data_IF_010414222859
#
_entry.id   IF_010414222859
#
_cell.length_a   1.000
_cell.length_b   1.000
_cell.length_c   1.000
_cell.angle_alpha   90.00
_cell.angle_beta   90.00
_cell.angle_gamma   90.00
#
_symmetry.space_group_name_H-M   'P 1'
#
loop_
_entity.id
_entity.type
_entity.pdbx_description
1 polymer ?
#
# COMPACT_ATOMS: atom_id res chain seq x y z
N UNK A 1 19.16 -33.62 8.00
CA UNK A 1 20.35 -32.47 8.51
C UNK A 1 19.68 -31.14 8.55
N UNK A 2 20.09 -30.65 9.85
CA UNK A 2 19.50 -29.35 10.27
C UNK A 2 20.76 -28.52 9.35
N UNK A 3 20.01 -27.32 8.63
CA UNK A 3 20.65 -26.44 8.17
C UNK A 3 21.35 -25.60 9.53
N UNK A 4 22.67 -25.39 9.40
CA UNK A 4 22.94 -24.52 10.22
C UNK A 4 22.79 -22.97 10.33
N UNK A 5 23.19 -22.84 11.63
CA UNK A 5 22.30 -21.13 11.88
C UNK A 5 23.35 -19.91 10.96
N UNK A 6 24.50 -20.78 10.61
CA UNK A 6 25.48 -19.55 9.71
C UNK A 6 25.12 -19.72 7.97
N UNK A 7 24.41 -21.41 7.40
CA UNK A 7 23.76 -21.26 6.28
C UNK A 7 22.39 -20.69 6.11
N UNK A 8 21.45 -20.70 7.46
CA UNK A 8 20.12 -20.14 7.30
C UNK A 8 20.54 -18.59 7.05
N UNK A 9 21.19 -18.00 8.02
CA UNK A 9 21.34 -16.64 7.56
C UNK A 9 22.16 -15.93 6.21
N UNK A 10 22.87 -16.65 6.03
CA UNK A 10 23.61 -16.59 4.64
C UNK A 10 22.47 -16.47 3.26
N UNK A 11 21.89 -17.59 4.22
CA UNK A 11 20.50 -17.75 3.03
C UNK A 11 19.33 -16.34 2.72
N UNK A 12 18.77 -15.72 4.04
CA UNK A 12 18.29 -14.33 4.61
C UNK A 12 18.69 -12.89 3.84
N UNK A 13 20.56 -13.20 3.68
CA UNK A 13 21.46 -12.23 3.42
C UNK A 13 21.96 -11.95 2.49
N UNK A 14 20.91 -11.74 1.14
CA UNK A 14 20.51 -11.53 -0.17
C UNK A 14 20.13 -10.64 0.13
N UNK A 15 19.60 -9.76 0.02
CA UNK A 15 20.24 -8.14 -0.05
C UNK A 15 20.34 -7.84 1.46
N UNK A 16 21.35 -7.35 1.64
CA UNK A 16 21.62 -6.89 3.72
C UNK A 16 20.80 -5.61 4.08
N UNK A 17 19.94 -6.47 4.24
CA UNK A 17 19.23 -5.41 5.78
C UNK A 17 18.85 -6.14 6.81
N UNK A 18 19.02 -7.02 6.82
CA UNK A 18 17.78 -8.59 7.81
C UNK A 18 18.95 -8.66 9.32
N UNK A 19 19.27 -7.09 9.85
CA UNK A 19 20.15 -7.23 10.88
C UNK A 19 19.04 -6.75 12.31
N UNK A 20 18.52 -7.72 12.56
CA UNK A 20 17.15 -7.89 13.58
C UNK A 20 16.05 -8.23 13.76
N UNK A 21 15.75 -9.56 12.72
CA UNK A 21 14.60 -10.42 12.95
C UNK A 21 14.80 -11.64 13.55
N UNK A 22 14.53 -11.24 15.32
CA UNK A 22 14.36 -12.23 15.76
C UNK A 22 13.12 -13.33 15.79
N UNK A 23 13.32 -14.44 14.82
CA UNK A 23 12.02 -15.43 14.14
C UNK A 23 11.43 -16.00 15.52
N UNK A 24 10.27 -15.57 15.90
CA UNK A 24 9.63 -16.54 17.00
C UNK A 24 9.73 -18.07 16.91
N UNK A 25 9.26 -18.56 15.35
CA UNK A 25 9.22 -19.58 15.21
C UNK A 25 10.21 -20.26 13.42
N UNK A 26 11.35 -20.55 14.02
CA UNK A 26 12.16 -20.69 13.25
C UNK A 26 11.61 -21.53 12.24
N UNK A 27 11.47 -22.73 12.47
CA UNK A 27 10.62 -24.05 12.06
C UNK A 27 9.71 -24.11 11.00
N UNK A 28 9.01 -23.50 11.32
CA UNK A 28 7.95 -23.02 10.35
C UNK A 28 8.21 -21.83 8.91
N UNK A 29 9.07 -21.00 9.15
CA UNK A 29 9.45 -20.37 7.93
C UNK A 29 10.39 -21.02 7.35
N UNK A 30 11.92 -21.76 8.44
CA UNK A 30 12.46 -22.35 7.28
C UNK A 30 11.76 -23.63 6.52
N UNK A 31 10.90 -24.57 7.27
CA UNK A 31 10.26 -25.38 6.84
C UNK A 31 9.36 -24.83 4.96
N UNK A 32 9.14 -23.53 5.34
CA UNK A 32 8.40 -22.71 4.21
C UNK A 32 9.47 -22.64 3.29
N UNK A 33 10.16 -22.33 3.38
CA UNK A 33 11.23 -21.45 3.15
C UNK A 33 12.61 -22.91 2.04
N UNK A 34 12.29 -23.74 2.88
CA UNK A 34 13.39 -24.94 2.43
C UNK A 34 12.38 -25.78 1.49
N UNK A 35 11.31 -25.63 1.23
CA UNK A 35 10.30 -26.14 0.45
C UNK A 35 10.25 -25.41 -1.16
N UNK A 36 10.75 -23.82 -0.48
CA UNK A 36 10.49 -22.85 -1.59
C UNK A 36 11.94 -23.20 -2.38
N UNK A 37 13.14 -23.70 -1.38
CA UNK A 37 14.15 -23.99 -2.08
C UNK A 37 14.29 -24.92 -3.34
N UNK A 38 13.79 -26.42 -2.63
CA UNK A 38 13.46 -27.56 -3.11
C UNK A 38 12.48 -27.43 -4.74
N UNK A 39 11.61 -26.51 -4.76
CA UNK A 39 10.93 -26.65 -5.68
C UNK A 39 11.82 -26.20 -6.79
N UNK A 40 12.64 -27.13 -7.75
CA UNK A 40 13.32 -26.49 -8.42
C UNK A 40 12.17 -26.43 -10.20
N UNK A 41 11.49 -25.15 -10.36
CA UNK A 41 10.32 -25.18 -11.62
C UNK A 41 10.46 -23.76 -11.34
N UNK A 42 10.03 -23.38 -12.70
CA UNK A 42 9.63 -21.83 -13.25
C UNK A 42 8.41 -21.37 -12.72
N UNK A 43 8.45 -20.38 -12.32
CA UNK A 43 7.35 -19.64 -11.54
C UNK A 43 5.79 -20.08 -11.85
N UNK A 44 5.61 -20.29 -13.23
CA UNK A 44 4.63 -21.05 -13.62
C UNK A 44 4.03 -22.70 -13.24
N UNK A 45 4.78 -23.60 -13.16
CA UNK A 45 4.86 -24.82 -12.46
C UNK A 45 4.57 -24.54 -10.98
N UNK A 46 5.77 -24.46 -10.44
CA UNK A 46 5.34 -23.54 -8.77
C UNK A 46 3.77 -23.25 -8.94
N UNK A 47 3.30 -21.67 -9.58
CA UNK A 47 2.43 -21.79 -9.22
C UNK A 47 0.81 -22.68 -9.42
N UNK A 48 1.42 -23.55 -9.99
CA UNK A 48 -0.07 -25.00 -10.24
C UNK A 48 0.28 -26.02 -9.31
N UNK A 49 1.23 -25.96 -8.64
CA UNK A 49 1.63 -26.96 -7.05
C UNK A 49 0.59 -26.56 -6.23
N UNK A 50 -0.04 -27.46 -5.73
CA UNK A 50 -1.24 -27.38 -4.65
C UNK A 50 0.14 -27.72 -3.53
N UNK A 51 0.55 -28.71 -3.45
CA UNK A 51 1.71 -28.88 -2.40
C UNK A 51 1.80 -28.08 -1.92
N UNK A 52 2.79 -27.02 -2.46
CA UNK A 52 3.80 -25.50 -2.12
C UNK A 52 2.54 -24.85 -1.69
N UNK A 53 1.39 -24.73 -2.28
CA UNK A 53 0.14 -24.07 -1.56
C UNK A 53 -0.40 -24.14 -0.32
N UNK A 54 -0.89 -25.40 -0.16
CA UNK A 54 -0.59 -26.18 0.95
C UNK A 54 0.27 -25.94 2.56
N UNK A 55 1.51 -25.58 1.78
CA UNK A 55 2.34 -25.40 2.58
C UNK A 55 2.33 -23.75 3.28
N UNK A 56 2.10 -22.93 1.92
CA UNK A 56 1.89 -21.58 2.42
C UNK A 56 0.72 -21.35 3.30
N UNK A 57 -0.32 -22.13 3.20
CA UNK A 57 -1.60 -21.93 4.02
C UNK A 57 -1.01 -22.54 5.04
N UNK A 58 -0.80 -23.34 5.36
CA UNK A 58 0.06 -23.51 7.03
C UNK A 58 0.59 -22.36 7.73
N UNK A 59 1.10 -21.02 7.13
CA UNK A 59 1.59 -19.86 7.53
C UNK A 59 0.64 -18.95 8.20
N UNK A 60 -1.13 -19.35 7.97
CA UNK A 60 -2.03 -18.22 8.15
C UNK A 60 -2.97 -19.77 9.39
N UNK A 61 -2.95 -18.54 10.12
CA UNK A 61 -3.96 -19.26 11.64
C UNK A 61 -5.55 -19.08 11.13
N UNK A 62 -5.72 -18.39 9.76
CA UNK A 62 -7.36 -18.72 9.16
C UNK A 62 -8.35 -20.14 9.21
N UNK A 63 -9.62 -19.31 10.21
CA UNK A 63 -10.62 -20.70 9.74
C UNK A 63 -10.57 -21.69 8.67
N UNK A 64 -10.21 -22.68 9.24
CA UNK A 64 -10.78 -23.92 7.96
C UNK A 64 -12.45 -24.31 7.49
N UNK A 65 -12.75 -23.94 8.58
CA UNK A 65 -14.16 -24.10 8.52
C UNK A 65 -15.13 -23.16 7.47
N UNK A 66 -14.16 -21.94 6.75
CA UNK A 66 -14.69 -20.64 6.14
C UNK A 66 -14.24 -20.77 5.05
N UNK A 67 -14.77 -20.49 3.59
CA UNK A 67 -14.34 -20.20 2.31
C UNK A 67 -14.19 -18.20 2.33
N UNK A 68 -12.75 -18.02 2.64
CA UNK A 68 -12.46 -16.63 2.60
C UNK A 68 -12.29 -16.22 1.36
N UNK A 69 -13.08 -15.69 0.31
CA UNK A 69 -13.12 -15.26 -0.57
C UNK A 69 -12.84 -13.72 -0.54
N UNK A 70 -12.80 -12.75 0.49
CA UNK A 70 -12.52 -11.59 0.76
C UNK A 70 -11.13 -10.47 1.02
N UNK A 71 -10.33 -11.69 0.56
CA UNK A 71 -9.02 -11.05 0.64
C UNK A 71 -8.91 -9.32 0.97
N UNK A 72 -9.62 -9.20 -0.72
CA UNK A 72 -9.57 -7.49 -0.94
C UNK A 72 -9.91 -6.78 -0.02
N UNK A 73 -10.79 -7.08 0.72
CA UNK A 73 -11.58 -6.31 1.96
C UNK A 73 -10.86 -6.01 3.01
N UNK A 74 -9.90 -6.80 3.84
CA UNK A 74 -8.68 -7.73 4.47
C UNK A 74 -8.53 -8.75 4.32
N UNK A 75 -7.36 -9.15 4.23
CA UNK A 75 -6.22 -10.08 4.63
C UNK A 75 -6.01 -10.41 5.93
N UNK A 76 -6.09 -12.09 6.62
CA UNK A 76 -5.42 -12.59 7.62
C UNK A 76 -4.16 -12.52 7.53
N UNK A 77 -3.26 -12.01 8.79
CA UNK A 77 -1.77 -11.64 8.49
C UNK A 77 -1.15 -12.95 8.46
N UNK A 78 -0.27 -13.67 8.15
CA UNK A 78 0.62 -14.76 8.49
C UNK A 78 1.33 -14.90 9.96
N UNK A 79 1.04 -15.73 10.61
CA UNK A 79 1.41 -15.89 12.02
C UNK A 79 2.88 -15.38 12.56
N UNK A 80 3.71 -15.34 11.34
CA UNK A 80 4.99 -15.44 11.94
C UNK A 80 4.75 -13.43 11.79
N UNK A 81 3.98 -12.90 11.00
CA UNK A 81 3.50 -11.24 11.20
C UNK A 81 2.84 -11.08 12.50
N UNK A 82 1.89 -11.58 12.94
CA UNK A 82 0.81 -11.95 13.66
C UNK A 82 1.55 -11.89 15.22
N UNK A 83 2.72 -12.79 15.26
CA UNK A 83 4.03 -12.91 16.17
C UNK A 83 4.80 -12.05 15.86
N UNK A 84 5.15 -11.25 15.08
CA UNK A 84 5.93 -9.97 15.31
C UNK A 84 5.45 -9.17 15.68
N UNK A 85 4.08 -8.57 15.02
CA UNK A 85 3.01 -7.32 16.09
C UNK A 85 3.40 -7.78 17.98
N UNK A 86 2.87 -8.68 17.50
CA UNK A 86 2.78 -9.47 19.23
C UNK A 86 3.98 -8.89 20.51
N UNK A 87 5.14 -9.79 19.60
CA UNK A 87 6.35 -9.22 20.48
C UNK A 87 7.11 -7.88 20.52
N UNK A 88 6.56 -7.05 19.23
CA UNK A 88 7.03 -5.45 19.14
C UNK A 88 5.58 -4.45 20.85
N UNK A 89 4.66 -5.31 20.50
CA UNK A 89 3.27 -4.79 21.59
C UNK A 89 3.86 -4.85 22.98
N UNK A 90 4.38 -6.18 23.19
CA UNK A 90 5.30 -6.84 24.50
C UNK A 90 6.54 -6.02 24.85
N UNK A 91 7.15 -5.59 23.73
CA UNK A 91 8.41 -4.93 24.54
C UNK A 91 8.18 -3.53 24.19
N UNK A 92 6.94 -2.78 23.42
CA UNK A 92 6.90 -1.22 23.49
C UNK A 92 6.09 -0.95 25.35
N UNK A 93 5.62 -2.50 25.77
CA UNK A 93 4.75 -2.12 27.34
C UNK A 93 6.41 -2.36 28.10
N UNK A 94 7.41 -2.38 28.01
CA UNK A 94 8.35 -3.00 29.13
C UNK A 94 8.55 -1.45 29.71
N UNK A 95 8.57 -0.29 28.47
CA UNK A 95 8.92 1.11 28.68
C UNK A 95 8.57 1.94 27.93
N UNK A 96 7.14 2.20 27.99
CA UNK A 96 6.52 2.35 27.06
C UNK A 96 7.10 3.72 25.91
N UNK A 97 7.04 5.37 26.46
CA UNK A 97 7.79 5.96 26.25
C UNK A 97 9.53 5.89 25.15
N UNK A 98 9.96 5.21 26.03
CA UNK A 98 11.68 4.94 25.96
C UNK A 98 11.63 4.03 24.64
N UNK A 99 10.86 2.85 24.53
CA UNK A 99 10.81 1.86 23.83
C UNK A 99 10.44 1.90 22.40
N UNK A 100 8.77 2.62 22.62
CA UNK A 100 8.84 3.05 21.29
C UNK A 100 8.90 4.02 20.57
N UNK A 101 9.28 5.17 21.07
CA UNK A 101 9.83 6.70 20.60
C UNK A 101 11.54 6.63 20.28
N UNK A 102 12.22 5.94 20.99
CA UNK A 102 13.62 5.98 20.63
C UNK A 102 14.30 4.94 20.34
N UNK A 103 13.65 3.72 20.04
CA UNK A 103 13.51 2.29 19.71
C UNK A 103 13.02 1.94 18.57
N UNK A 104 11.92 2.34 18.59
CA UNK A 104 10.81 1.17 17.65
C UNK A 104 10.47 2.19 16.16
N UNK A 105 9.88 3.58 16.96
CA UNK A 105 10.34 4.82 16.06
C UNK A 105 11.31 5.32 14.75
N UNK A 106 12.09 4.75 15.15
CA UNK A 106 13.60 5.27 14.19
C UNK A 106 13.33 3.68 12.78
N UNK A 107 13.15 2.42 13.63
CA UNK A 107 12.74 1.39 12.66
C UNK A 107 12.25 1.61 11.73
N UNK A 108 11.15 2.48 12.06
CA UNK A 108 10.00 3.09 10.73
C UNK A 108 10.59 3.06 9.62
N UNK A 109 11.88 3.69 9.63
CA UNK A 109 12.76 4.24 8.16
C UNK A 109 13.18 3.29 7.90
N UNK A 110 12.97 2.02 8.23
CA UNK A 110 13.92 0.80 7.54
C UNK A 110 12.77 0.39 6.34
N UNK A 111 11.42 0.16 7.26
CA UNK A 111 10.15 -0.32 6.62
C UNK A 111 10.19 1.00 5.71
N UNK A 112 10.02 1.69 5.75
CA UNK A 112 10.13 2.84 4.64
C UNK A 112 10.47 2.40 3.58
N UNK A 113 11.89 2.16 3.64
CA UNK A 113 13.45 2.21 2.45
C UNK A 113 13.04 0.75 2.07
N UNK A 114 12.28 -0.23 2.73
CA UNK A 114 11.81 -2.11 2.07
C UNK A 114 10.86 -1.69 1.05
N UNK A 115 9.50 -0.70 1.64
CA UNK A 115 8.19 -0.20 0.95
C UNK A 115 8.44 0.41 -0.52
N UNK A 116 9.32 1.10 -0.45
CA UNK A 116 10.17 2.08 -1.46
C UNK A 116 10.55 1.07 -2.43
N UNK A 117 11.49 0.56 -2.30
CA UNK A 117 12.45 -0.40 -3.00
C UNK A 117 11.20 -1.33 -3.84
N UNK A 118 9.96 -1.85 -2.88
CA UNK A 118 9.10 -2.68 -3.29
C UNK A 118 8.54 -2.02 -4.37
N UNK A 119 8.10 -0.52 -4.57
CA UNK A 119 7.46 -0.02 -5.50
C UNK A 119 7.72 0.40 -6.18
N UNK A 120 9.64 0.37 -5.78
CA UNK A 120 10.51 1.20 -7.14
C UNK A 120 10.50 2.70 -7.04
N UNK A 121 10.54 3.33 -5.96
CA UNK A 121 10.33 5.07 -5.90
C UNK A 121 11.14 5.16 -4.49
N UNK A 122 11.58 6.35 -4.54
CA UNK A 122 12.55 6.47 -3.30
C UNK A 122 11.93 6.79 -1.97
N UNK A 123 12.46 6.68 -1.00
CA UNK A 123 12.03 6.44 0.42
C UNK A 123 11.58 7.89 0.80
N UNK A 124 12.17 8.66 0.40
CA UNK A 124 11.42 10.54 0.67
C UNK A 124 10.35 10.88 0.28
N UNK A 125 9.53 9.67 -0.62
CA UNK A 125 8.34 9.54 -1.22
C UNK A 125 7.22 8.46 -0.61
N UNK A 126 7.43 8.12 0.59
CA UNK A 126 6.52 6.95 0.98
C UNK A 126 6.46 8.01 2.74
N UNK A 127 5.13 7.62 2.84
CA UNK A 127 4.57 8.10 4.02
C UNK A 127 3.79 6.53 4.49
N UNK A 128 4.00 5.94 5.87
CA UNK A 128 3.55 5.09 6.15
C UNK A 128 2.15 5.34 7.35
N UNK A 129 0.93 5.29 6.17
CA UNK A 129 -0.62 5.33 6.83
C UNK A 129 -1.04 4.08 7.58
N UNK A 130 -2.41 4.33 8.23
CA UNK A 130 -3.00 3.59 8.81
C UNK A 130 -3.85 2.51 7.43
N UNK A 131 -4.19 2.78 6.12
CA UNK A 131 -4.57 2.22 5.20
C UNK A 131 -4.44 3.20 3.87
N UNK A 132 -5.51 2.97 2.97
CA UNK A 132 -5.43 3.44 1.69
C UNK A 132 -6.45 4.48 1.62
N UNK A 133 -7.70 4.78 2.82
CA UNK A 133 -8.54 5.61 2.97
C UNK A 133 -7.43 6.81 3.46
N UNK A 134 -7.09 6.74 4.40
CA UNK A 134 -6.18 7.80 5.17
C UNK A 134 -5.63 8.26 3.80
N UNK A 135 -4.62 7.93 3.28
CA UNK A 135 -3.65 7.97 2.25
C UNK A 135 -4.24 9.14 1.14
N UNK A 136 -5.30 8.18 0.72
CA UNK A 136 -6.30 8.99 -0.52
C UNK A 136 -6.62 10.34 0.31
N UNK A 137 -7.30 10.66 1.07
CA UNK A 137 -8.55 11.44 2.11
C UNK A 137 -7.04 12.68 2.91
N UNK A 138 -6.09 12.19 2.46
CA UNK A 138 -4.79 13.38 3.03
C UNK A 138 -4.55 14.44 1.39
N UNK A 139 -4.73 13.15 0.25
CA UNK A 139 -4.64 13.52 -0.86
C UNK A 139 -5.89 14.77 -1.19
N UNK A 140 -7.01 14.34 -1.20
CA UNK A 140 -8.38 14.58 -1.50
C UNK A 140 -8.58 16.06 -0.71
N UNK A 141 -8.03 15.85 0.70
CA UNK A 141 -8.01 17.14 1.12
C UNK A 141 -7.45 18.00 1.59
N UNK A 142 -5.81 17.62 1.41
CA UNK A 142 -4.89 18.30 1.01
C UNK A 142 -5.10 19.57 -0.37
N UNK A 143 -5.43 19.36 -1.47
CA UNK A 143 -5.37 20.46 -2.11
C UNK A 143 -5.97 21.82 -1.92
N UNK A 144 -5.64 22.70 -2.08
CA UNK A 144 -6.26 23.89 -2.15
C UNK A 144 -7.24 24.29 -3.47
N UNK A 145 -8.28 24.25 -3.34
CA UNK A 145 -9.70 24.09 -4.28
C UNK A 145 -10.59 25.21 -3.83
N UNK A 146 -10.94 26.00 -5.15
CA UNK A 146 -11.92 27.39 -5.01
C UNK A 146 -13.12 26.68 -4.94
N UNK A 147 -14.46 27.21 -4.13
CA UNK A 147 -15.69 26.87 -4.92
C UNK A 147 -15.86 26.85 -6.41
N UNK A 148 -16.50 25.96 -6.76
CA UNK A 148 -16.98 25.83 -8.08
C UNK A 148 -15.82 25.06 -9.08
N UNK A 149 -14.62 24.86 -8.62
CA UNK A 149 -13.47 23.74 -9.27
C UNK A 149 -14.42 22.18 -9.09
N UNK A 150 -13.82 21.59 -10.05
CA UNK A 150 -14.20 20.30 -10.43
C UNK A 150 -12.75 19.40 -9.93
N UNK A 151 -13.82 18.21 -9.80
CA UNK A 151 -13.27 17.16 -9.40
C UNK A 151 -13.69 15.97 -10.22
N UNK A 152 -12.46 15.28 -10.77
CA UNK A 152 -13.33 13.91 -11.72
C UNK A 152 -13.15 12.86 -11.61
N UNK A 153 -14.06 11.87 -11.51
CA UNK A 153 -13.47 10.74 -10.78
C UNK A 153 -15.04 9.68 -11.27
N UNK A 154 -14.96 8.60 -11.35
CA UNK A 154 -15.61 7.47 -11.72
C UNK A 154 -16.90 7.00 -10.59
N UNK A 155 -18.15 6.39 -11.41
CA UNK A 155 -19.24 5.71 -10.60
C UNK A 155 -18.86 4.49 -9.69
N UNK A 156 -17.77 4.04 -10.77
CA UNK A 156 -16.85 2.99 -10.30
C UNK A 156 -16.19 2.94 -8.74
N UNK A 157 -15.29 4.22 -8.65
CA UNK A 157 -14.84 4.05 -7.51
C UNK A 157 -15.32 4.16 -5.84
N UNK A 158 -13.90 3.59 -5.52
CA UNK A 158 -14.63 3.13 -3.83
C UNK A 158 -15.48 4.25 -3.41
N UNK A 159 -16.30 3.82 -2.68
CA UNK A 159 -17.63 5.08 -2.37
C UNK A 159 -16.97 5.34 -1.22
N UNK A 160 -16.38 5.52 -0.68
CA UNK A 160 -15.49 6.00 0.27
C UNK A 160 -14.69 7.37 -0.20
N UNK A 161 -14.36 6.98 -0.83
CA UNK A 161 -13.39 8.53 -1.40
C UNK A 161 -14.46 9.20 -2.34
N UNK A 162 -15.66 8.56 -3.04
CA UNK A 162 -16.83 9.41 -3.51
C UNK A 162 -17.22 10.58 -2.34
N UNK A 163 -17.53 9.73 -0.96
CA UNK A 163 -18.03 10.84 0.29
C UNK A 163 -17.33 11.42 0.39
N UNK A 164 -16.11 11.27 0.30
CA UNK A 164 -14.76 12.65 0.76
C UNK A 164 -15.16 13.66 0.14
N UNK A 165 -15.11 13.33 -1.40
CA UNK A 165 -15.86 14.41 -2.29
C UNK A 165 -16.90 15.01 -1.81
N UNK A 166 -17.98 14.44 -1.67
CA UNK A 166 -19.52 15.21 -1.37
C UNK A 166 -19.45 15.80 -0.29
N UNK A 167 -18.28 15.48 0.83
CA UNK A 167 -18.09 16.45 1.98
C UNK A 167 -17.35 17.79 1.45
N UNK A 168 -16.34 17.81 0.54
CA UNK A 168 -15.82 18.77 0.07
C UNK A 168 -17.33 19.41 -0.57
N UNK A 169 -17.19 19.34 -1.44
CA UNK A 169 -18.87 19.51 -2.50
C UNK A 169 -19.78 20.47 -1.21
N UNK A 170 -20.28 20.01 -0.01
CA UNK A 170 -20.95 20.87 1.06
C UNK A 170 -20.16 21.57 2.05
N UNK A 171 -18.93 21.46 1.99
CA UNK A 171 -18.03 22.14 3.30
C UNK A 171 -17.27 23.62 2.38
N UNK A 172 -16.91 23.00 1.01
CA UNK A 172 -15.68 24.05 0.11
C UNK A 172 -16.07 24.53 -1.41
N UNK A 173 -17.49 23.85 -1.45
CA UNK A 173 -18.04 24.39 -2.62
C UNK A 173 -17.51 23.73 -4.11
N UNK A 174 -16.78 22.85 -3.97
CA UNK A 174 -16.60 22.44 -4.99
C UNK A 174 -17.39 21.15 -5.72
N UNK A 175 -16.89 21.10 -6.88
CA UNK A 175 -18.12 19.94 -8.10
C UNK A 175 -17.55 18.67 -8.20
N UNK A 176 -17.89 17.52 -7.70
CA UNK A 176 -17.60 16.52 -8.24
C UNK A 176 -18.42 16.23 -9.09
N UNK A 177 -17.58 15.71 -10.54
CA UNK A 177 -18.11 15.31 -11.76
C UNK A 177 -17.63 13.40 -11.63
N UNK A 178 -18.76 12.84 -12.20
CA UNK A 178 -18.41 11.49 -12.33
C UNK A 178 -19.37 10.76 -13.82
N UNK A 179 -18.52 10.38 -14.25
CA UNK A 179 -18.81 9.26 -15.48
C UNK A 179 -18.15 7.69 -15.33
N UNK A 180 -19.76 6.86 -15.90
CA UNK A 180 -19.12 5.35 -15.80
C UNK A 180 -18.02 4.95 -16.80
N UNK A 181 -17.64 3.76 -16.89
CA UNK A 181 -16.39 2.87 -17.47
C UNK A 181 -17.16 1.93 -18.26
N UNK A 182 -17.17 1.63 -18.97
CA UNK A 182 -18.02 0.20 -19.83
C UNK A 182 -16.98 -1.00 -18.61
N UNK A 183 -18.11 -1.95 -18.65
CA UNK A 183 -17.22 -3.24 -18.04
C UNK A 183 -18.16 -4.38 -18.58
N UNK A 184 -17.32 -5.01 -19.50
CA UNK A 184 -15.86 -5.07 -19.70
C UNK A 184 -15.35 -4.19 -20.50
N UNK A 185 -14.36 -3.28 -19.95
CA UNK A 185 -13.65 -2.45 -21.49
C UNK A 185 -12.60 -2.71 -21.85
N UNK A 186 -13.19 -3.03 -23.30
CA UNK A 186 -12.30 -4.09 -24.13
C UNK A 186 -10.69 -3.36 -24.95
N UNK A 187 -10.62 -1.56 -24.41
CA UNK A 187 -10.01 -0.94 -24.63
C UNK A 187 -9.17 -0.01 -24.55
N UNK A 188 -7.99 0.18 -23.75
CA UNK A 188 -7.23 0.79 -22.62
C UNK A 188 -7.90 2.55 -23.10
N UNK A 189 -7.74 2.63 -24.81
CA UNK A 189 -7.69 4.22 -25.08
C UNK A 189 -9.29 4.93 -24.90
N UNK A 190 -10.13 3.71 -24.70
CA UNK A 190 -11.52 3.93 -24.91
C UNK A 190 -11.94 4.79 -23.67
N UNK A 191 -11.01 4.04 -22.46
CA UNK A 191 -11.19 4.53 -20.72
C UNK A 191 -10.45 6.09 -20.93
N UNK A 192 -9.01 6.08 -21.77
CA UNK A 192 -8.19 7.47 -21.58
C UNK A 192 -9.27 8.57 -22.47
N UNK A 193 -10.06 7.96 -23.19
CA UNK A 193 -10.87 9.07 -23.89
C UNK A 193 -12.01 9.60 -23.27
N UNK A 194 -12.74 8.59 -22.43
CA UNK A 194 -13.81 9.21 -21.26
C UNK A 194 -13.00 10.05 -20.25
N UNK A 195 -12.16 9.77 -19.44
CA UNK A 195 -11.91 10.63 -18.85
C UNK A 195 -11.86 11.86 -19.81
N UNK A 196 -10.75 12.34 -20.81
CA UNK A 196 -10.45 13.50 -21.67
C UNK A 196 -11.29 14.20 -21.61
N UNK A 197 -12.69 13.29 -22.21
CA UNK A 197 -13.61 14.22 -22.65
C UNK A 197 -14.57 14.64 -21.49
N UNK A 198 -14.21 14.34 -20.25
CA UNK A 198 -14.96 14.41 -19.12
C UNK A 198 -14.46 16.24 -18.47
N UNK A 199 -12.97 16.28 -19.01
CA UNK A 199 -12.34 17.19 -18.58
C UNK A 199 -12.77 18.52 -18.53
N UNK A 200 -12.74 19.68 -18.45
CA UNK A 200 -13.58 20.75 -18.41
C UNK A 200 -12.15 21.78 -18.15
N UNK A 201 -11.89 22.97 -18.65
CA UNK A 201 -11.32 24.43 -17.94
C UNK A 201 -10.96 24.29 -16.58
N UNK A 202 -12.44 23.88 -15.38
CA UNK A 202 -12.56 23.95 -13.93
C UNK A 202 -11.99 22.53 -13.60
N UNK A 203 -11.79 21.27 -14.04
CA UNK A 203 -11.00 20.35 -13.55
C UNK A 203 -9.30 20.39 -13.11
N UNK A 204 -10.11 19.88 -11.54
CA UNK A 204 -8.17 20.58 -11.38
C UNK A 204 -7.95 19.21 -10.59
N UNK A 205 -8.47 18.23 -10.63
CA UNK A 205 -8.10 16.92 -10.01
C UNK A 205 -8.77 15.67 -10.25
N UNK A 206 -8.41 14.78 -10.86
CA UNK A 206 -8.89 13.17 -11.28
C UNK A 206 -8.11 12.52 -10.05
N UNK A 207 -9.64 11.50 -9.31
CA UNK A 207 -9.45 10.31 -8.89
C UNK A 207 -9.30 9.35 -9.44
N UNK A 208 -9.21 8.31 -9.19
CA UNK A 208 -8.99 6.35 -10.34
C UNK A 208 -8.57 5.99 -9.71
N UNK A 209 -9.53 4.73 -9.55
CA UNK A 209 -8.93 3.34 -9.33
C UNK A 209 -7.50 2.73 -10.14
N UNK A 210 -6.77 2.34 -9.52
CA UNK A 210 -5.74 1.17 -10.33
C UNK A 210 -6.29 -0.13 -10.73
N UNK A 211 -7.64 -0.49 -9.88
CA UNK A 211 -8.30 -1.72 -9.82
C UNK A 211 -9.54 -1.33 -9.33
N UNK A 212 -10.73 -1.72 -10.20
CA UNK A 212 -11.80 -1.28 -9.31
C UNK A 212 -11.83 -2.65 -8.69
N UNK A 213 -12.79 -2.00 -7.23
CA UNK A 213 -13.08 -3.49 -6.48
C UNK A 213 -14.26 -4.31 -6.60
N UNK A 214 -15.06 -3.62 -7.47
CA UNK A 214 -16.75 -4.23 -7.60
C UNK A 214 -16.09 -5.13 -8.95
N UNK A 215 -15.27 -4.59 -9.65
CA UNK A 215 -15.31 -5.89 -10.80
C UNK A 215 -14.06 -6.29 -11.28
N UNK A 216 -12.98 -6.25 -10.34
CA UNK A 216 -11.36 -6.42 -10.75
C UNK A 216 -10.96 -5.51 -12.04
N UNK A 217 -11.50 -5.23 -12.63
CA UNK A 217 -10.97 -3.95 -13.41
C UNK A 217 -9.40 -3.24 -13.29
N UNK A 218 -8.93 -3.84 -14.06
CA UNK A 218 -7.05 -3.03 -13.54
C UNK A 218 -7.42 -1.60 -15.13
N UNK A 219 -7.15 -0.38 -14.98
CA UNK A 219 -7.03 0.54 -15.37
C UNK A 219 -6.18 1.26 -16.06
N UNK A 220 -5.86 1.76 -16.88
CA UNK A 220 -4.82 1.89 -17.90
C UNK A 220 -3.95 3.26 -17.04
N UNK A 221 -3.98 3.28 -15.93
CA UNK A 221 -3.21 4.71 -15.13
C UNK A 221 -2.14 5.47 -15.97
N UNK A 222 -1.08 4.95 -16.20
CA UNK A 222 -0.04 5.20 -16.99
C UNK A 222 -0.27 6.35 -18.38
N UNK A 223 -1.30 5.33 -18.98
CA UNK A 223 -2.53 6.40 -20.30
C UNK A 223 -2.86 7.73 -19.53
N UNK A 224 -3.45 7.34 -18.60
CA UNK A 224 -4.74 8.47 -17.77
C UNK A 224 -3.33 9.85 -17.64
N UNK A 225 -2.55 9.27 -16.68
CA UNK A 225 -1.64 10.18 -15.88
C UNK A 225 -0.84 11.13 -17.30
N UNK A 226 -0.70 10.27 -18.29
CA UNK A 226 -0.16 11.32 -19.78
C UNK A 226 -1.00 12.25 -19.91
N UNK A 227 -2.36 12.05 -19.67
CA UNK A 227 -3.01 12.47 -20.93
C UNK A 227 -3.79 13.66 -19.74
N UNK A 228 -3.76 13.76 -18.41
CA UNK A 228 -4.07 14.39 -17.19
C UNK A 228 -2.65 15.59 -17.61
N UNK A 229 -1.36 14.68 -17.66
CA UNK A 229 -0.87 15.97 -17.99
C UNK A 229 -0.64 17.10 -18.89
N UNK A 230 -0.99 16.79 -19.82
CA UNK A 230 -1.20 18.15 -20.62
C UNK A 230 -1.93 19.22 -20.40
N UNK A 231 -3.06 19.09 -19.81
CA UNK A 231 -4.12 20.13 -19.14
C UNK A 231 -3.25 20.49 -18.06
N UNK A 232 -2.13 19.65 -16.70
CA UNK A 232 -2.00 20.22 -15.80
C UNK A 232 -2.41 20.19 -14.62
N UNK A 233 -3.49 18.26 -14.65
CA UNK A 233 -4.21 17.93 -13.87
C UNK A 233 -3.50 17.11 -13.42
N UNK A 234 -3.45 16.98 -11.86
CA UNK A 234 -2.33 15.75 -10.84
C UNK A 234 -4.01 14.95 -10.91
N UNK A 235 -3.14 13.26 -10.88
CA UNK A 235 -3.95 12.22 -10.96
C UNK A 235 -3.61 11.53 -9.60
N UNK A 236 -4.79 11.17 -8.77
CA UNK A 236 -4.52 10.73 -7.24
C UNK A 236 -5.34 9.01 -7.98
N UNK A 237 -4.24 8.03 -7.18
CA UNK A 237 -4.19 6.73 -7.80
C UNK A 237 -4.90 6.11 -6.77
N UNK A 238 -6.00 5.45 -6.67
CA UNK A 238 -6.39 4.36 -5.57
C UNK A 238 -6.10 3.20 -5.63
N UNK A 239 -5.09 2.67 -5.36
CA UNK A 239 -4.20 1.17 -5.23
C UNK A 239 -4.15 0.24 -4.59
N UNK A 240 -5.73 0.57 -3.41
CA UNK A 240 -6.28 -0.20 -2.17
C UNK A 240 -5.69 -1.82 -2.81
N UNK A 241 -6.20 -2.23 -3.86
CA UNK A 241 -6.22 -3.76 -4.69
C UNK A 241 -4.79 -4.19 -5.41
N UNK A 242 -3.92 -3.08 -5.55
CA UNK A 242 -2.85 -3.42 -6.49
C UNK A 242 -1.26 -4.09 -6.11
N UNK A 243 -1.02 -3.34 -4.88
CA UNK A 243 0.02 -3.15 -4.32
C UNK A 243 0.28 -4.43 -3.66
N UNK A 244 1.20 -5.35 -3.99
CA UNK A 244 1.33 -6.88 -3.77
C UNK A 244 0.73 -7.87 -3.94
N UNK A 245 -0.58 -7.27 -4.86
CA UNK A 245 -1.59 -8.29 -5.40
C UNK A 245 -0.65 -9.11 -6.84
N UNK A 246 -0.21 -7.88 -7.76
CA UNK A 246 0.58 -8.75 -9.63
C UNK A 246 1.81 -7.56 -9.10
N UNK A 247 2.97 -7.48 -10.59
CA UNK A 247 3.98 -7.20 -10.18
C UNK A 247 3.58 -6.19 -11.23
N UNK A 248 3.89 -4.94 -10.26
CA UNK A 248 3.90 -3.17 -11.15
C UNK A 248 4.49 -2.96 -10.20
N UNK A 249 5.58 -1.45 -11.16
CA UNK A 249 6.21 -0.49 -9.98
C UNK A 249 5.86 0.75 -10.16
N UNK A 250 6.21 1.73 -9.37
CA UNK A 250 6.02 3.02 -9.75
C UNK A 250 6.28 3.37 -11.58
N UNK A 251 7.47 3.07 -11.74
CA UNK A 251 7.48 3.21 -13.34
C UNK A 251 6.58 2.72 -14.26
N UNK A 252 5.53 1.83 -13.65
CA UNK A 252 4.38 1.60 -14.67
C UNK A 252 3.27 2.21 -14.69
N UNK A 253 3.38 2.71 -13.57
CA UNK A 253 2.24 3.91 -13.37
C UNK A 253 2.58 5.49 -14.23
N UNK A 254 4.03 5.89 -13.29
CA UNK A 254 4.01 7.26 -13.88
C UNK A 254 3.15 8.15 -12.89
N UNK A 255 2.52 8.14 -11.68
CA UNK A 255 1.36 9.11 -11.32
C UNK A 255 2.57 9.92 -10.10
N UNK A 256 1.52 10.62 -9.63
CA UNK A 256 1.99 11.55 -8.50
C UNK A 256 1.75 10.84 -7.13
N UNK A 257 0.80 10.61 -6.95
CA UNK A 257 0.42 10.48 -6.03
C UNK A 257 -0.97 9.06 -5.64
N UNK A 258 -0.38 7.83 -5.06
CA UNK A 258 -0.75 6.77 -4.86
C UNK A 258 -0.98 6.48 -3.65
N UNK A 259 -2.01 5.53 -3.01
CA UNK A 259 -2.21 4.53 -1.83
C UNK A 259 -2.82 3.55 -1.59
N UNK A 260 -2.18 2.98 -0.89
CA UNK A 260 -2.46 1.52 -0.56
C UNK A 260 -3.12 1.24 0.29
N UNK A 261 -3.69 0.16 0.85
CA UNK A 261 -3.95 -0.47 2.19
C UNK A 261 -2.93 -2.15 2.02
N UNK A 262 -1.85 -1.98 3.28
CA UNK A 262 -1.03 -3.46 3.19
C UNK A 262 -1.60 -4.64 3.66
N UNK A 263 -2.71 -4.29 4.90
CA UNK A 263 -3.69 -5.41 5.47
C UNK A 263 -4.15 -6.09 4.24
N UNK A 264 -4.00 -5.34 2.87
CA UNK A 264 -4.89 -6.60 1.96
C UNK A 264 -3.86 -7.46 1.54
N UNK A 265 -3.55 -7.50 0.19
CA UNK A 265 -2.87 -8.38 -0.58
C UNK A 265 -1.36 -8.57 0.10
N UNK A 266 -0.45 -7.57 0.96
CA UNK A 266 0.46 -7.53 1.39
C UNK A 266 0.34 -8.67 2.79
N UNK A 267 -0.80 -8.58 2.98
CA UNK A 267 -1.01 -9.12 4.29
C UNK A 267 -0.66 -9.30 5.58
N UNK A 268 -0.42 -7.49 5.47
CA UNK A 268 0.66 -6.75 6.74
C UNK A 268 -0.33 -6.60 7.77
N UNK A 269 -0.05 -5.94 8.89
CA UNK A 269 -1.51 -6.41 10.40
C UNK A 269 -2.03 -4.90 9.71
N UNK A 270 -3.45 -5.49 10.50
CA UNK A 270 -4.45 -4.36 10.43
C UNK A 270 -4.30 -3.14 10.82
N UNK A 271 -4.63 -2.13 9.91
CA UNK A 271 -4.38 -0.61 10.18
C UNK A 271 -2.86 -0.24 9.78
N UNK A 272 -2.64 -0.71 8.42
CA UNK A 272 -1.51 -0.27 8.04
C UNK A 272 -1.75 -0.03 6.51
N UNK A 273 -1.24 1.14 5.62
CA UNK A 273 -1.22 2.18 4.31
C UNK A 273 0.10 2.50 4.13
N UNK A 274 0.12 2.73 3.03
CA UNK A 274 1.34 3.45 2.68
C UNK A 274 0.40 4.46 1.31
N UNK A 275 1.30 6.04 1.50
CA UNK A 275 0.95 6.56 0.62
C UNK A 275 2.12 7.24 0.04
N UNK A 276 2.30 7.47 -1.69
CA UNK A 276 3.65 7.28 -2.31
C UNK A 276 2.80 8.97 -2.65
N UNK A 277 4.04 9.88 -2.89
CA UNK A 277 3.90 11.83 -3.23
C UNK A 277 4.72 11.95 -3.70
N UNK A 278 4.99 11.95 -4.83
CA UNK A 278 6.05 12.52 -5.86
C UNK A 278 7.00 13.55 -4.92
N UNK A 279 7.97 13.63 -4.95
CA UNK A 279 8.90 14.54 -4.00
C UNK A 279 9.24 16.19 -4.38
N UNK A 280 8.29 16.96 -5.82
CA UNK A 280 8.59 17.93 -5.89
C UNK A 280 6.72 18.49 -5.99
N UNK A 281 6.04 17.25 -5.41
CA UNK A 281 4.84 17.16 -5.28
C UNK A 281 3.98 17.48 -3.68
N UNK A 282 5.30 16.96 -2.79
CA UNK A 282 4.89 16.50 -1.75
C UNK A 282 4.61 18.14 -0.48
N UNK A 283 5.70 19.11 -1.07
CA UNK A 283 5.43 20.79 -0.68
C UNK A 283 3.57 21.50 -0.71
N UNK A 284 2.96 21.10 -2.17
CA UNK A 284 2.05 21.72 -2.64
C UNK A 284 0.70 21.08 -1.66
N UNK A 285 0.72 19.85 -1.00
CA UNK A 285 -0.45 19.14 -0.31
C UNK A 285 -0.40 19.62 1.20
N UNK A 286 -1.16 19.85 1.64
CA UNK A 286 -1.23 19.76 3.22
C UNK A 286 -1.63 18.30 3.89
N UNK A 287 -0.93 18.58 5.01
CA UNK A 287 -1.26 16.98 6.16
C UNK A 287 -3.05 17.46 6.16
N UNK A 288 -3.42 15.98 6.64
CA UNK A 288 -4.67 15.84 7.91
C UNK A 288 -4.53 16.37 8.89
N UNK A 289 -3.47 16.50 9.64
CA UNK A 289 -3.36 16.75 11.26
C UNK A 289 -1.66 17.45 10.84
N UNK A 290 -1.66 18.76 11.74
CA UNK A 290 -0.24 19.60 11.47
C UNK A 290 0.94 19.26 12.62
N UNK A 291 1.66 18.66 11.61
CA UNK A 291 2.88 18.46 12.08
C UNK A 291 3.38 19.39 12.92
N UNK A 292 4.69 19.22 13.89
CA UNK A 292 4.79 19.89 15.01
C UNK A 292 6.02 20.98 14.32
N UNK A 293 6.40 20.87 13.27
CA UNK A 293 7.34 22.10 12.10
C UNK A 293 6.51 22.10 10.82
N UNK A 294 6.39 22.94 10.23
CA UNK A 294 5.98 23.09 8.59
C UNK A 294 7.02 22.11 7.65
N UNK A 295 7.17 21.19 8.39
CA UNK A 295 8.02 20.81 7.09
C UNK A 295 7.65 20.16 5.69
N UNK A 296 7.25 21.42 4.99
CA UNK A 296 6.79 21.60 3.74
C UNK A 296 7.51 20.69 2.60
N UNK A 297 8.53 20.24 2.59
CA UNK A 297 9.44 19.10 1.58
C UNK A 297 9.04 17.52 2.35
N UNK A 298 8.67 17.86 3.90
CA UNK A 298 9.51 16.01 4.07
C UNK A 298 8.03 15.61 4.06
N UNK A 299 7.79 14.43 3.40
CA UNK A 299 6.90 13.03 3.28
C UNK A 299 6.67 12.32 4.74
N UNK A 300 7.22 12.65 5.73
CA UNK A 300 6.57 12.38 7.15
C UNK A 300 5.82 13.22 7.97
N UNK A 301 5.13 14.64 7.42
CA UNK A 301 4.25 15.03 7.85
C UNK A 301 2.92 14.98 7.59
N UNK A 302 3.09 13.42 6.53
CA UNK A 302 1.89 12.82 6.71
C UNK A 302 1.23 11.81 7.67
N UNK A 303 2.68 11.59 8.38
CA UNK A 303 2.46 10.54 9.27
C UNK A 303 1.86 10.54 10.68
N UNK A 304 2.16 11.93 10.89
CA UNK A 304 1.38 12.86 11.92
C UNK A 304 0.19 12.41 12.37
N UNK A 305 -0.13 11.86 13.47
CA UNK A 305 -1.46 11.09 14.03
C UNK A 305 -1.30 11.46 15.58
N UNK A 306 -0.26 12.04 16.45
CA UNK A 306 0.52 11.61 17.67
C UNK A 306 0.44 10.58 17.76
N UNK A 307 -0.24 9.79 18.96
CA UNK A 307 0.53 8.85 19.92
C UNK A 307 -0.20 7.37 18.93
N UNK A 308 0.42 6.51 18.89
CA UNK A 308 0.11 5.60 17.48
C UNK A 308 0.82 4.33 17.75
N UNK A 309 -0.47 3.03 17.52
CA UNK A 309 0.78 1.76 17.60
C UNK A 309 1.61 1.44 16.61
N UNK A 310 2.90 2.09 17.11
CA UNK A 310 4.46 1.78 16.19
C UNK A 310 4.58 0.29 15.93
N UNK A 311 4.25 -0.99 16.69
CA UNK A 311 4.10 -2.12 16.67
C UNK A 311 3.12 -2.55 15.38
N UNK A 312 2.20 -1.98 14.78
CA UNK A 312 1.98 -2.23 13.72
C UNK A 312 2.76 -2.09 12.02
N UNK A 313 3.39 -0.40 12.53
CA UNK A 313 4.01 -0.18 11.34
C UNK A 313 5.34 -1.06 11.17
N UNK A 314 6.26 -1.51 12.23
CA UNK A 314 7.08 -2.16 12.54
C UNK A 314 7.16 -3.35 11.35
N UNK A 315 5.86 -4.29 11.99
CA UNK A 315 5.61 -5.58 11.88
C UNK A 315 4.85 -5.93 9.99
N UNK A 316 5.24 -4.49 9.17
CA UNK A 316 5.05 -4.71 7.82
C UNK A 316 6.43 -4.84 7.53
N UNK A 317 7.35 -4.98 7.88
CA UNK A 317 8.76 -5.60 8.07
C UNK A 317 8.44 -6.78 7.28
N UNK A 318 8.03 -7.30 8.03
CA UNK A 318 7.78 -9.10 8.46
C UNK A 318 6.91 -9.81 7.40
N UNK A 319 6.24 -8.66 7.49
CA UNK A 319 5.01 -9.21 5.99
C UNK A 319 6.16 -8.75 4.54
N UNK A 320 6.39 -8.01 4.35
CA UNK A 320 6.99 -7.95 3.13
C UNK A 320 8.38 -9.06 3.13
N UNK A 321 8.85 -9.45 4.11
CA UNK A 321 10.12 -10.67 4.24
C UNK A 321 8.95 -11.96 3.65
N UNK A 322 7.62 -12.46 4.32
CA UNK A 322 7.12 -13.24 4.33
C UNK A 322 6.16 -13.58 2.90
N UNK A 323 5.80 -12.28 2.12
CA UNK A 323 5.68 -12.11 0.51
C UNK A 323 6.73 -12.03 -0.66
N UNK A 324 8.32 -11.47 -0.35
CA UNK A 324 9.14 -11.78 -0.97
C UNK A 324 9.57 -13.24 -0.57
N UNK A 325 9.41 -13.97 0.31
CA UNK A 325 9.95 -15.19 0.12
C UNK A 325 8.86 -16.55 -0.36
N UNK A 326 7.52 -16.09 -0.42
CA UNK A 326 6.47 -16.83 -1.28
C UNK A 326 7.76 -16.79 -2.94
N UNK A 327 7.74 -15.71 -3.51
CA UNK A 327 8.41 -15.23 -4.97
C UNK A 327 6.77 -14.68 -5.46
#
# INVERSE_FOLDING_TARGET
MGLDRRQFLGAIAKPAAAASMVISNPTLMANAFSKIRKTSGDSKSVAKDESYWREIQQGYTADRGIINLNNGGVSPSPSVVQEALKRHLDFSNTSPAYTMWRILEPQKETVRRRLARFFGSDAEEIAITRNASEGLQICQNGFDLEPGDEVLTTTQDYGRMISTFKQRECRDGIVMKQFKIPVPAENDNEIVRLFEKNITPKTKMILMCHMINITGQILPVKKVVRMARKYDIPVIVDGAHTFAHFDFTLKDLDCDYYATSLHKWLSAPFGTGMLYVRKNKIADLWPMQAPGECGKGDIRKFEEIGTHPCPNKIAIGDALTFHQGIG
#
